data_IF_744469235154
#
_entry.id   IF_744469235154
#
_cell.length_a   1.000
_cell.length_b   1.000
_cell.length_c   1.000
_cell.angle_alpha   90.00
_cell.angle_beta   90.00
_cell.angle_gamma   90.00
#
_symmetry.space_group_name_H-M   'P 1'
#
loop_
_entity.id
_entity.type
_entity.pdbx_description
1 polymer ?
#
# COMPACT_ATOMS: atom_id res chain seq x y z
N UNK A 11 -26.61 -3.97 14.13
CA UNK A 11 -25.75 -5.16 13.81
C UNK A 11 -24.20 -5.02 13.79
N UNK A 12 -23.57 -5.25 14.94
CA UNK A 12 -22.14 -4.98 15.11
C UNK A 12 -21.30 -5.55 14.01
N UNK A 13 -20.63 -4.69 13.27
CA UNK A 13 -19.63 -5.20 12.37
C UNK A 13 -18.56 -5.70 13.26
N UNK A 14 -17.74 -6.60 12.76
CA UNK A 14 -16.70 -7.18 13.60
C UNK A 14 -15.33 -6.61 13.27
N UNK A 15 -14.28 -7.10 13.92
CA UNK A 15 -12.96 -6.62 13.59
C UNK A 15 -12.09 -7.85 13.56
N UNK A 16 -11.00 -7.76 12.79
CA UNK A 16 -10.21 -8.84 12.19
C UNK A 16 -8.80 -8.75 12.83
N UNK A 17 -7.90 -9.72 12.53
CA UNK A 17 -6.52 -9.67 13.05
C UNK A 17 -5.80 -8.35 12.97
N UNK A 18 -5.67 -7.83 11.75
CA UNK A 18 -4.90 -6.62 11.43
C UNK A 18 -3.47 -6.62 11.98
N UNK A 19 -2.73 -7.65 11.59
CA UNK A 19 -1.32 -7.78 12.00
C UNK A 19 -0.47 -6.51 11.81
N UNK A 20 0.28 -6.15 12.84
CA UNK A 20 0.74 -4.80 13.22
C UNK A 20 1.51 -3.93 12.19
N UNK A 21 1.16 -2.62 12.07
CA UNK A 21 1.85 -1.71 11.16
C UNK A 21 3.33 -1.61 11.06
N UNK A 22 3.79 -1.63 9.82
CA UNK A 22 5.08 -2.04 9.33
C UNK A 22 6.01 -0.86 9.29
N UNK A 23 5.40 0.29 9.57
CA UNK A 23 6.01 1.46 10.19
C UNK A 23 6.67 0.99 11.51
N UNK A 24 5.90 0.21 12.28
CA UNK A 24 6.19 -0.26 13.63
C UNK A 24 6.89 -1.60 13.79
N UNK A 25 7.02 -2.33 12.69
CA UNK A 25 7.55 -3.69 12.64
C UNK A 25 9.03 -3.59 12.38
N UNK A 26 9.46 -2.38 12.11
CA UNK A 26 10.82 -2.11 11.96
C UNK A 26 10.94 -0.95 12.91
N UNK A 27 12.16 -0.74 13.43
CA UNK A 27 12.62 0.60 13.74
C UNK A 27 13.06 0.97 12.33
N UNK A 28 13.38 2.24 12.05
CA UNK A 28 13.80 2.67 10.70
C UNK A 28 14.98 1.90 10.13
N UNK A 29 15.85 1.49 11.06
CA UNK A 29 17.12 0.87 10.73
C UNK A 29 17.05 -0.63 10.54
N UNK A 30 15.93 -1.25 10.94
CA UNK A 30 15.70 -2.66 10.62
C UNK A 30 15.40 -2.69 9.08
N UNK A 31 14.67 -1.69 8.57
CA UNK A 31 14.10 -1.67 7.19
C UNK A 31 14.89 -0.85 6.18
N UNK A 32 15.61 0.12 6.70
CA UNK A 32 16.38 1.02 5.90
C UNK A 32 17.28 0.20 4.99
N UNK A 33 17.81 -0.87 5.55
CA UNK A 33 18.57 -1.88 4.80
C UNK A 33 17.78 -2.31 3.56
N UNK A 34 16.59 -2.89 3.79
CA UNK A 34 15.73 -3.48 2.75
C UNK A 34 15.43 -2.54 1.61
N UNK A 35 15.10 -1.31 1.99
CA UNK A 35 14.92 -0.19 1.06
C UNK A 35 16.07 -0.15 0.10
N UNK A 36 17.27 0.00 0.67
CA UNK A 36 18.51 0.03 -0.09
C UNK A 36 18.71 -1.32 -0.78
N UNK A 37 18.55 -2.39 -0.01
CA UNK A 37 18.78 -3.76 -0.46
C UNK A 37 18.09 -4.17 -1.74
N UNK A 38 16.78 -3.90 -1.85
CA UNK A 38 16.01 -4.34 -3.03
C UNK A 38 16.10 -3.31 -4.16
N UNK A 39 16.31 -2.05 -3.79
CA UNK A 39 16.59 -1.04 -4.78
C UNK A 39 17.87 -1.38 -5.49
N UNK A 40 18.71 -2.17 -4.84
CA UNK A 40 19.97 -2.57 -5.44
C UNK A 40 19.85 -3.70 -6.49
N UNK A 41 19.08 -4.75 -6.19
CA UNK A 41 18.97 -5.89 -7.10
C UNK A 41 18.04 -5.72 -8.29
N UNK A 42 16.91 -5.03 -8.11
CA UNK A 42 15.99 -4.75 -9.23
C UNK A 42 15.94 -3.26 -8.81
N UNK A 43 16.80 -2.39 -9.36
CA UNK A 43 16.97 -1.00 -8.98
C UNK A 43 16.17 0.09 -9.61
N UNK A 44 15.40 -0.23 -10.62
CA UNK A 44 14.83 0.71 -11.60
C UNK A 44 13.32 0.48 -11.47
N UNK A 45 12.98 0.12 -10.23
CA UNK A 45 11.65 -0.30 -9.74
C UNK A 45 11.32 0.36 -8.38
N UNK A 46 10.03 0.59 -8.12
CA UNK A 46 9.57 1.23 -6.89
C UNK A 46 8.89 0.31 -5.89
N UNK A 47 9.34 0.32 -4.65
CA UNK A 47 8.85 -0.62 -3.65
C UNK A 47 7.63 0.04 -3.03
N UNK A 48 6.52 -0.67 -2.98
CA UNK A 48 5.40 -0.17 -2.25
C UNK A 48 5.10 -1.04 -1.06
N UNK A 49 4.71 -0.37 0.03
CA UNK A 49 4.16 -1.03 1.18
C UNK A 49 2.68 -0.80 1.15
N UNK A 50 1.89 -1.86 1.23
CA UNK A 50 0.45 -1.68 1.20
C UNK A 50 -0.17 -2.22 2.47
N UNK A 51 -0.44 -1.36 3.46
CA UNK A 51 -1.10 -1.87 4.68
C UNK A 51 -2.61 -1.63 4.60
N UNK A 52 -3.40 -2.61 5.06
CA UNK A 52 -4.84 -2.38 5.29
C UNK A 52 -4.96 -1.23 6.22
N UNK A 53 -6.06 -0.51 6.14
CA UNK A 53 -6.32 0.48 7.15
C UNK A 53 -6.43 -0.30 8.43
N UNK A 54 -5.76 0.20 9.47
CA UNK A 54 -5.77 -0.37 10.81
C UNK A 54 -7.22 -0.62 11.21
N UNK A 55 -8.02 0.44 11.16
CA UNK A 55 -9.40 0.44 11.65
C UNK A 55 -10.44 -0.31 10.81
N UNK A 56 -10.09 -0.64 9.57
CA UNK A 56 -11.00 -1.24 8.61
C UNK A 56 -11.54 -2.64 8.81
N UNK A 57 -12.84 -2.83 8.67
CA UNK A 57 -13.56 -4.01 9.17
C UNK A 57 -14.20 -4.93 8.11
N UNK A 58 -14.74 -4.40 7.02
CA UNK A 58 -15.32 -5.28 6.00
C UNK A 58 -14.24 -5.89 5.10
N UNK A 59 -13.05 -5.32 5.10
CA UNK A 59 -12.06 -5.81 4.16
C UNK A 59 -11.08 -6.79 4.79
N UNK A 60 -10.76 -7.85 4.03
CA UNK A 60 -9.64 -8.83 4.22
C UNK A 60 -8.23 -8.41 3.88
N UNK A 61 -7.25 -8.72 4.73
CA UNK A 61 -5.93 -8.10 4.53
C UNK A 61 -4.99 -9.07 3.81
N UNK A 62 -3.90 -8.55 3.24
CA UNK A 62 -3.21 -9.15 2.10
C UNK A 62 -2.25 -10.21 2.57
N UNK A 63 -2.01 -11.14 1.64
CA UNK A 63 -0.94 -12.12 1.79
C UNK A 63 0.41 -11.42 1.93
N UNK A 64 0.65 -10.37 1.13
CA UNK A 64 1.92 -9.67 1.27
C UNK A 64 1.95 -8.19 0.94
N UNK A 65 2.91 -7.48 1.52
CA UNK A 65 2.93 -6.08 1.90
C UNK A 65 3.92 -5.28 1.09
N UNK A 66 5.02 -5.91 0.72
CA UNK A 66 6.05 -5.20 0.02
C UNK A 66 5.98 -5.63 -1.44
N UNK A 67 5.37 -4.79 -2.27
CA UNK A 67 5.38 -5.04 -3.71
C UNK A 67 6.43 -4.22 -4.36
N UNK A 68 7.03 -4.77 -5.41
CA UNK A 68 7.86 -3.98 -6.29
C UNK A 68 6.94 -3.46 -7.34
N UNK A 69 7.28 -2.35 -7.98
CA UNK A 69 6.43 -1.77 -9.02
C UNK A 69 7.39 -1.26 -10.10
N UNK A 70 6.86 -1.12 -11.35
CA UNK A 70 7.21 -0.34 -12.54
C UNK A 70 7.22 1.18 -12.36
N UNK A 71 8.18 1.80 -13.02
CA UNK A 71 8.41 3.21 -12.85
C UNK A 71 7.09 3.99 -13.07
N UNK A 72 6.17 3.42 -13.86
CA UNK A 72 5.07 4.09 -14.57
C UNK A 72 4.10 2.93 -14.42
N UNK A 73 3.12 3.16 -13.56
CA UNK A 73 1.96 2.32 -13.43
C UNK A 73 0.83 3.18 -12.88
N UNK A 74 -0.30 3.24 -13.59
CA UNK A 74 -1.48 3.90 -13.05
C UNK A 74 -1.82 3.22 -11.73
N UNK A 75 -2.11 4.04 -10.72
CA UNK A 75 -2.77 3.54 -9.55
C UNK A 75 -3.96 2.67 -9.89
N UNK A 76 -4.73 3.05 -10.90
CA UNK A 76 -5.86 2.21 -11.27
C UNK A 76 -5.40 0.80 -11.49
N UNK A 77 -4.42 0.59 -12.37
CA UNK A 77 -3.90 -0.75 -12.59
C UNK A 77 -3.46 -1.29 -11.24
N UNK A 78 -2.57 -0.54 -10.56
CA UNK A 78 -2.09 -1.03 -9.29
C UNK A 78 -3.22 -1.47 -8.41
N UNK A 79 -4.19 -0.56 -8.24
CA UNK A 79 -5.37 -0.91 -7.49
C UNK A 79 -5.87 -2.28 -7.96
N UNK A 80 -6.10 -2.45 -9.26
CA UNK A 80 -6.63 -3.73 -9.72
C UNK A 80 -5.79 -4.90 -9.21
N UNK A 81 -4.48 -4.86 -9.49
CA UNK A 81 -3.59 -5.93 -9.05
C UNK A 81 -3.59 -6.08 -7.55
N UNK A 82 -4.06 -5.08 -6.82
CA UNK A 82 -4.38 -5.39 -5.45
C UNK A 82 -5.73 -6.02 -5.22
N UNK A 83 -6.82 -5.43 -5.72
CA UNK A 83 -8.13 -6.07 -5.65
C UNK A 83 -8.08 -7.52 -6.15
N UNK A 84 -7.18 -7.76 -7.10
CA UNK A 84 -6.91 -9.09 -7.59
C UNK A 84 -6.52 -10.19 -6.58
N UNK A 85 -5.83 -9.85 -5.49
CA UNK A 85 -5.38 -10.87 -4.52
C UNK A 85 -6.28 -11.02 -3.29
N UNK A 86 -7.40 -10.31 -3.35
CA UNK A 86 -8.44 -10.19 -2.36
C UNK A 86 -9.51 -11.14 -2.91
N UNK A 87 -10.67 -11.28 -2.30
CA UNK A 87 -11.43 -12.52 -2.56
C UNK A 87 -12.87 -12.45 -3.01
N UNK A 88 -13.05 -12.76 -4.30
CA UNK A 88 -14.30 -12.64 -5.12
C UNK A 88 -14.93 -11.22 -5.26
N UNK A 89 -14.06 -10.20 -5.36
CA UNK A 89 -14.36 -8.83 -4.94
C UNK A 89 -14.58 -7.46 -5.66
N UNK A 90 -15.10 -7.49 -6.89
CA UNK A 90 -15.06 -6.32 -7.81
C UNK A 90 -16.41 -5.66 -8.15
N UNK A 91 -17.51 -6.18 -7.61
CA UNK A 91 -18.81 -5.51 -7.39
C UNK A 91 -18.75 -4.45 -6.24
N UNK A 92 -17.61 -4.42 -5.57
CA UNK A 92 -17.34 -3.86 -4.24
C UNK A 92 -15.95 -3.21 -4.35
N UNK A 93 -15.95 -1.89 -4.15
CA UNK A 93 -14.76 -1.03 -4.35
C UNK A 93 -14.19 -0.63 -3.03
N UNK A 94 -12.94 -0.22 -3.07
CA UNK A 94 -12.32 0.23 -1.87
C UNK A 94 -11.33 1.23 -2.36
N UNK A 95 -11.16 2.29 -1.58
CA UNK A 95 -10.29 3.36 -1.93
C UNK A 95 -8.88 2.89 -1.65
N UNK A 96 -7.90 3.48 -2.35
CA UNK A 96 -6.50 3.21 -2.05
C UNK A 96 -5.80 4.53 -1.81
N UNK A 97 -5.49 4.78 -0.53
CA UNK A 97 -4.93 6.06 -0.06
C UNK A 97 -3.45 6.02 0.22
N UNK A 98 -2.77 7.05 -0.27
CA UNK A 98 -1.38 7.17 0.05
C UNK A 98 -1.25 7.70 1.46
N UNK A 99 -0.49 6.97 2.27
CA UNK A 99 -0.18 7.35 3.63
C UNK A 99 -1.43 7.34 4.47
N UNK A 100 -2.48 6.66 3.99
CA UNK A 100 -3.78 6.68 4.63
C UNK A 100 -4.41 8.05 4.67
N UNK A 101 -3.71 9.03 4.09
CA UNK A 101 -4.12 10.42 4.20
C UNK A 101 -4.67 11.03 2.92
N UNK A 102 -4.21 10.60 1.76
CA UNK A 102 -3.87 11.27 0.51
C UNK A 102 -4.73 10.41 -0.42
N UNK A 103 -5.77 11.02 -0.99
CA UNK A 103 -6.47 10.58 -2.17
C UNK A 103 -5.87 11.19 -3.39
N UNK A 104 -5.57 10.35 -4.37
CA UNK A 104 -4.70 10.79 -5.47
C UNK A 104 -5.29 10.61 -6.87
N UNK A 105 -4.56 11.07 -7.89
CA UNK A 105 -5.04 10.82 -9.25
C UNK A 105 -5.01 9.33 -9.32
N UNK A 106 -5.95 8.75 -10.08
CA UNK A 106 -5.98 7.29 -10.41
C UNK A 106 -5.40 7.04 -11.80
N UNK A 107 -4.69 8.04 -12.30
CA UNK A 107 -4.16 8.07 -13.63
C UNK A 107 -2.66 8.34 -13.70
N UNK A 108 -2.01 8.13 -12.58
CA UNK A 108 -0.73 8.69 -12.27
C UNK A 108 0.33 7.60 -12.28
N UNK A 109 1.38 7.76 -13.07
CA UNK A 109 2.51 6.82 -13.10
C UNK A 109 3.02 6.67 -11.68
N UNK A 110 3.47 5.47 -11.35
CA UNK A 110 3.98 5.17 -10.03
C UNK A 110 5.18 6.00 -9.74
N UNK A 111 6.01 6.20 -10.77
CA UNK A 111 7.11 7.13 -10.70
C UNK A 111 6.58 8.43 -10.07
N UNK A 112 5.53 8.95 -10.68
CA UNK A 112 4.95 10.17 -10.21
C UNK A 112 4.78 10.11 -8.67
N UNK A 113 4.11 9.09 -8.16
CA UNK A 113 3.79 9.02 -6.72
C UNK A 113 5.02 8.91 -5.84
N UNK A 114 6.08 8.36 -6.43
CA UNK A 114 7.33 8.09 -5.74
C UNK A 114 8.33 9.22 -5.57
N UNK A 115 8.17 10.18 -6.47
CA UNK A 115 8.49 11.59 -6.37
C UNK A 115 7.81 12.38 -5.23
N UNK A 116 6.50 12.22 -5.11
CA UNK A 116 5.78 13.08 -4.19
C UNK A 116 5.97 12.58 -2.77
N UNK A 117 5.76 11.28 -2.53
CA UNK A 117 5.42 10.72 -1.23
C UNK A 117 6.33 9.59 -0.76
N UNK A 118 7.44 9.38 -1.47
CA UNK A 118 8.47 8.48 -0.97
C UNK A 118 8.70 8.83 0.49
N UNK A 119 8.50 7.88 1.39
CA UNK A 119 8.65 8.19 2.80
C UNK A 119 10.12 8.35 3.16
N UNK A 120 10.35 8.62 4.43
CA UNK A 120 11.68 8.82 5.00
C UNK A 120 12.60 7.74 4.43
N UNK A 121 12.26 6.47 4.62
CA UNK A 121 12.85 5.40 3.81
C UNK A 121 12.17 5.31 2.44
N UNK A 122 12.84 4.70 1.47
CA UNK A 122 12.39 4.68 0.09
C UNK A 122 11.02 4.07 -0.12
N UNK A 123 10.49 3.46 0.94
CA UNK A 123 9.17 2.90 0.89
C UNK A 123 8.07 3.95 0.77
N UNK A 124 7.36 3.97 -0.35
CA UNK A 124 6.03 4.63 -0.38
C UNK A 124 4.93 3.72 0.23
N UNK A 125 4.36 4.19 1.34
CA UNK A 125 3.33 3.46 2.11
C UNK A 125 1.89 3.77 1.65
N UNK A 126 1.03 2.75 1.59
CA UNK A 126 -0.34 2.99 1.20
C UNK A 126 -1.19 2.26 2.15
N UNK A 127 -2.39 2.77 2.32
CA UNK A 127 -3.33 2.08 3.13
C UNK A 127 -4.41 1.84 2.17
N UNK A 128 -5.23 0.88 2.45
CA UNK A 128 -6.40 0.82 1.66
C UNK A 128 -7.50 0.53 2.63
N UNK A 129 -8.63 1.20 2.42
CA UNK A 129 -9.80 1.15 3.32
C UNK A 129 -11.14 1.09 2.58
N UNK A 130 -12.18 0.57 3.24
CA UNK A 130 -13.50 0.55 2.61
C UNK A 130 -14.22 1.89 2.87
N UNK A 131 -13.75 2.66 3.84
CA UNK A 131 -14.35 3.98 4.08
C UNK A 131 -13.52 4.67 5.13
N UNK A 132 -13.45 5.98 5.15
CA UNK A 132 -12.54 6.54 6.15
C UNK A 132 -13.34 7.81 6.15
N UNK A 133 -13.34 8.48 7.30
CA UNK A 133 -13.44 9.89 7.65
C UNK A 133 -12.13 10.45 8.19
N UNK A 134 -11.90 11.74 7.98
CA UNK A 134 -10.66 12.43 8.38
C UNK A 134 -11.00 13.64 9.29
#
# INVERSE_FOLDING_TARGET
GSSSGNTHDDFVMIGSPSVRPFKQRKSLAIRQEEVAGIRAKFPNKIPVVVERYPRETFLPPLDKTKFLVPQELTMTQFLSIIRSRMVLRATEAFYLLVNNKSLVSMSATMAEIYRDYKDEDGFVYMTYASQETF
#
